data_IF_911065864111
#
_entry.id   IF_911065864111
#
_cell.length_a   1.000
_cell.length_b   1.000
_cell.length_c   1.000
_cell.angle_alpha   90.00
_cell.angle_beta   90.00
_cell.angle_gamma   90.00
#
_symmetry.space_group_name_H-M   'P 1'
#
loop_
_entity.id
_entity.type
_entity.pdbx_description
1 polymer ?
#
# COMPACT_ATOMS: atom_id res chain seq x y z
N UNK A 1 4.57 -19.17 -3.49
CA UNK A 1 4.52 -18.97 -1.16
C UNK A 1 6.03 -19.68 -0.84
N UNK A 2 6.26 -18.84 -0.15
CA UNK A 2 7.65 -19.38 0.45
C UNK A 2 7.23 -20.04 1.78
N UNK A 3 7.99 -21.09 1.61
CA UNK A 3 7.97 -21.95 3.00
C UNK A 3 8.03 -21.29 4.22
N UNK A 4 9.02 -20.00 4.95
CA UNK A 4 8.13 -19.17 5.72
C UNK A 4 7.31 -18.70 5.90
N UNK A 5 6.51 -18.12 4.89
CA UNK A 5 5.09 -17.76 4.36
C UNK A 5 4.03 -19.27 5.13
N UNK A 6 4.09 -20.24 4.67
CA UNK A 6 3.87 -20.89 5.11
C UNK A 6 3.82 -21.35 6.51
N UNK A 7 5.37 -21.73 7.29
CA UNK A 7 5.57 -21.89 8.51
C UNK A 7 4.99 -20.83 9.64
N UNK A 8 4.89 -19.41 8.98
CA UNK A 8 4.41 -18.40 9.74
C UNK A 8 3.24 -18.69 9.91
N UNK A 9 2.05 -18.77 8.96
CA UNK A 9 0.40 -18.99 9.31
C UNK A 9 0.29 -19.95 10.07
N UNK A 10 1.18 -21.39 10.15
CA UNK A 10 0.44 -22.31 10.86
C UNK A 10 1.11 -22.24 12.50
N UNK A 11 2.46 -21.11 12.64
CA UNK A 11 2.60 -20.81 13.73
C UNK A 11 1.52 -19.86 14.44
N UNK A 12 0.72 -18.90 13.90
CA UNK A 12 -0.23 -18.23 14.34
C UNK A 12 -1.43 -19.39 14.62
N UNK A 13 -1.72 -19.85 13.58
CA UNK A 13 -2.84 -20.95 13.84
C UNK A 13 -3.12 -21.59 14.87
N UNK A 14 -1.23 -21.95 15.30
CA UNK A 14 -1.12 -22.77 16.32
C UNK A 14 -1.53 -21.96 17.62
N UNK A 15 -0.92 -20.54 17.85
CA UNK A 15 -1.03 -19.86 19.15
C UNK A 15 -2.02 -19.51 19.28
N UNK A 16 -3.16 -19.60 17.98
CA UNK A 16 -4.51 -19.20 18.22
C UNK A 16 -5.43 -20.04 18.71
N UNK A 17 -5.12 -21.67 18.26
CA UNK A 17 -5.92 -22.76 19.00
C UNK A 17 -5.03 -22.92 20.27
N UNK A 18 -4.13 -22.86 20.58
CA UNK A 18 -3.55 -22.72 22.04
C UNK A 18 -3.95 -22.06 23.31
N UNK A 19 -4.25 -20.50 22.82
CA UNK A 19 -4.69 -19.22 23.37
C UNK A 19 -6.68 -19.90 23.82
N UNK A 20 -7.22 -20.31 22.56
CA UNK A 20 -8.57 -20.84 23.43
C UNK A 20 -9.00 -21.90 23.56
N UNK A 21 -7.50 -23.13 24.13
CA UNK A 21 -7.59 -24.52 24.55
C UNK A 21 -7.35 -23.68 26.22
N UNK A 22 -6.12 -22.65 26.40
CA UNK A 22 -5.90 -22.48 27.55
C UNK A 22 -6.79 -21.70 28.71
N UNK A 23 -7.62 -20.83 27.62
CA UNK A 23 -8.53 -20.00 28.74
C UNK A 23 -9.90 -20.28 28.90
N UNK A 24 -10.71 -20.01 29.68
CA UNK A 24 -11.97 -20.34 29.81
C UNK A 24 -13.12 -19.27 30.01
N UNK A 25 -14.37 -19.54 29.77
CA UNK A 25 -14.87 -18.16 30.13
C UNK A 25 -15.06 -17.15 29.52
N UNK A 26 -15.52 -16.20 29.80
CA UNK A 26 -14.76 -14.49 29.13
C UNK A 26 -13.96 -14.46 28.25
N UNK A 27 -12.79 -15.02 29.06
CA UNK A 27 -11.20 -14.45 28.16
C UNK A 27 -11.30 -15.21 26.87
N UNK A 28 -11.57 -17.08 27.21
CA UNK A 28 -12.00 -17.52 25.52
C UNK A 28 -12.73 -17.01 24.71
N UNK A 29 -13.96 -16.65 25.27
CA UNK A 29 -15.26 -15.54 23.93
C UNK A 29 -14.16 -14.20 23.20
N UNK A 30 -13.36 -13.40 24.32
CA UNK A 30 -12.76 -12.38 23.57
C UNK A 30 -10.91 -13.07 23.19
N UNK A 31 -10.73 -14.11 23.21
CA UNK A 31 -9.72 -14.18 22.64
C UNK A 31 -10.21 -14.73 20.83
N UNK A 32 -10.88 -15.52 20.98
CA UNK A 32 -11.78 -16.21 19.85
C UNK A 32 -12.56 -14.80 18.61
N UNK A 33 -13.01 -13.86 19.54
CA UNK A 33 -13.51 -12.84 18.86
C UNK A 33 -12.45 -11.49 18.24
N UNK A 34 -11.25 -11.45 19.21
CA UNK A 34 -10.21 -10.28 18.39
C UNK A 34 -9.63 -11.01 17.57
N UNK A 35 -9.33 -12.47 17.53
CA UNK A 35 -8.45 -13.15 16.66
C UNK A 35 -9.13 -13.43 15.32
N UNK A 36 -10.36 -13.62 15.52
CA UNK A 36 -11.51 -13.87 14.30
C UNK A 36 -11.70 -12.25 13.67
N UNK A 37 -11.77 -11.41 14.26
CA UNK A 37 -11.66 -9.85 13.40
C UNK A 37 -10.57 -9.34 13.23
N UNK A 38 -9.38 -9.84 13.58
CA UNK A 38 -7.72 -9.35 12.74
C UNK A 38 -7.46 -10.90 11.63
N UNK A 39 -8.20 -12.03 11.61
CA UNK A 39 -7.82 -12.89 10.51
C UNK A 39 -8.60 -12.35 9.21
N UNK A 40 -10.11 -11.82 9.55
CA UNK A 40 -10.70 -11.47 8.63
C UNK A 40 -10.57 -9.97 8.04
N UNK A 41 -9.82 -9.28 8.62
CA UNK A 41 -9.06 -8.21 8.17
C UNK A 41 -8.33 -8.59 7.71
N UNK A 42 -6.91 -9.62 7.86
CA UNK A 42 -5.97 -9.79 7.10
C UNK A 42 -6.18 -10.37 5.73
N UNK A 43 -7.24 -11.17 5.71
CA UNK A 43 -7.64 -11.95 4.23
C UNK A 43 -8.24 -11.06 3.61
N UNK A 44 -9.34 -9.91 4.30
CA UNK A 44 -9.68 -8.58 3.85
C UNK A 44 -8.83 -8.23 2.51
N UNK A 45 -7.64 -7.73 3.54
CA UNK A 45 -6.53 -7.06 2.62
C UNK A 45 -5.97 -7.64 1.58
N UNK A 46 -5.82 -8.76 1.89
CA UNK A 46 -5.04 -9.74 1.28
C UNK A 46 -5.64 -10.17 -0.04
N UNK A 47 -7.15 -10.47 -0.09
CA UNK A 47 -8.12 -10.49 -1.18
C UNK A 47 -8.53 -9.05 -1.81
N UNK A 48 -8.41 -7.83 -1.42
CA UNK A 48 -8.28 -6.72 -1.92
C UNK A 48 -6.99 -6.49 -2.48
N UNK A 49 -5.80 -6.84 -2.29
CA UNK A 49 -4.61 -6.88 -2.84
C UNK A 49 -4.03 -7.91 -4.37
N UNK A 50 -5.01 -8.66 -4.31
CA UNK A 50 -5.45 -9.48 -5.36
C UNK A 50 -6.09 -8.77 -6.22
N UNK A 51 -6.90 -8.84 -6.18
CA UNK A 51 -7.84 -8.24 -7.19
C UNK A 51 -7.42 -6.80 -7.50
N UNK A 52 -6.72 -5.79 -7.20
CA UNK A 52 -5.85 -4.72 -7.69
C UNK A 52 -4.38 -5.22 -8.49
N UNK A 53 -3.99 -6.36 -7.96
CA UNK A 53 -2.52 -7.38 -8.49
C UNK A 53 -3.20 -7.52 -9.97
N UNK A 54 -5.06 -8.01 -9.95
CA UNK A 54 -5.31 -8.86 -11.28
C UNK A 54 -6.15 -7.44 -11.97
N UNK A 55 -6.22 -6.51 -11.48
CA UNK A 55 -6.47 -5.13 -12.60
C UNK A 55 -5.45 -4.20 -12.76
N UNK A 56 -4.32 -4.05 -12.38
CA UNK A 56 -2.96 -4.06 -12.84
C UNK A 56 -2.69 -4.75 -14.13
N UNK A 57 -2.79 -5.84 -13.75
CA UNK A 57 -2.38 -7.10 -15.04
C UNK A 57 -2.94 -6.91 -16.01
N UNK A 58 -4.07 -7.00 -15.94
CA UNK A 58 -5.29 -6.31 -17.04
C UNK A 58 -5.24 -5.07 -17.83
N UNK A 59 -4.84 -4.10 -17.20
CA UNK A 59 -3.97 -3.06 -17.57
C UNK A 59 -2.52 -2.89 -18.27
N UNK A 60 -1.71 -3.46 -17.67
CA UNK A 60 -0.53 -4.37 -18.21
C UNK A 60 -0.63 -4.30 -19.65
N UNK A 61 -1.82 -4.93 -19.95
CA UNK A 61 -2.17 -5.67 -21.46
C UNK A 61 -2.15 -4.91 -22.36
N UNK A 62 -1.99 -3.66 -21.91
CA UNK A 62 -1.99 -2.56 -23.23
C UNK A 62 -1.71 -1.16 -22.86
N UNK A 63 -1.30 -0.91 -21.48
CA UNK A 63 -0.91 0.34 -20.46
C UNK A 63 0.49 -0.02 -20.23
N UNK A 64 1.49 1.27 -19.82
CA UNK A 64 2.35 0.94 -18.62
C UNK A 64 2.22 1.67 -18.01
N UNK A 65 2.41 0.60 -16.41
CA UNK A 65 1.87 1.19 -15.22
C UNK A 65 3.07 1.70 -14.53
N UNK A 66 3.50 3.21 -14.41
CA UNK A 66 4.22 3.43 -13.16
C UNK A 66 3.89 3.70 -11.87
N UNK A 67 4.88 3.78 -10.67
CA UNK A 67 4.27 4.09 -9.07
C UNK A 67 3.93 2.73 -8.54
N UNK A 68 3.88 1.94 -9.16
CA UNK A 68 3.62 0.50 -8.89
C UNK A 68 4.54 -0.54 -7.53
N UNK A 69 3.96 -0.85 -6.06
CA UNK A 69 5.10 -1.31 -4.96
C UNK A 69 6.28 -0.27 -5.07
N UNK A 70 7.24 -1.16 -4.51
CA UNK A 70 8.65 -0.37 -3.82
C UNK A 70 8.83 0.43 -4.50
N UNK A 71 8.25 1.24 -5.89
CA UNK A 71 8.33 2.05 -7.23
C UNK A 71 7.53 3.04 -6.92
N UNK A 72 6.97 3.45 -5.81
CA UNK A 72 5.95 3.91 -5.39
C UNK A 72 5.92 5.54 -5.99
N UNK A 73 5.05 6.26 -6.07
CA UNK A 73 4.95 7.76 -6.59
C UNK A 73 3.97 8.22 -5.55
N UNK A 74 4.78 9.47 -5.23
CA UNK A 74 3.75 10.50 -3.98
C UNK A 74 3.24 11.76 -4.52
N UNK A 75 1.86 11.84 -4.56
CA UNK A 75 1.41 12.96 -4.76
C UNK A 75 1.81 14.19 -3.02
N UNK A 76 2.52 15.48 -3.51
CA UNK A 76 3.47 16.22 -2.89
C UNK A 76 1.91 17.20 -2.45
N UNK A 77 2.15 17.81 -3.49
CA UNK A 77 1.22 19.36 -3.77
C UNK A 77 0.50 19.41 -5.34
N UNK A 78 -0.04 20.61 -4.80
CA UNK A 78 -0.73 21.17 -6.67
C UNK A 78 -0.08 22.82 -6.10
N UNK A 79 0.95 22.95 -7.45
CA UNK A 79 1.14 24.37 -7.49
C UNK A 79 1.28 25.06 -8.84
N UNK A 80 1.06 26.18 -9.13
CA UNK A 80 0.63 27.26 -10.31
C UNK A 80 0.32 26.04 -11.55
N UNK A 81 -0.84 25.26 -11.10
CA UNK A 81 -1.22 24.61 -12.42
C UNK A 81 -0.98 23.38 -12.65
N UNK A 82 0.15 22.88 -12.11
CA UNK A 82 0.86 21.58 -11.96
C UNK A 82 0.48 20.48 -10.46
N UNK A 83 0.17 19.42 -10.84
CA UNK A 83 0.24 17.69 -9.85
C UNK A 83 2.15 18.29 -9.92
N UNK A 84 2.15 17.75 -8.35
CA UNK A 84 3.47 17.37 -7.94
C UNK A 84 3.90 16.56 -7.50
N UNK A 85 4.43 15.30 -8.00
CA UNK A 85 4.79 14.17 -7.69
C UNK A 85 5.94 13.98 -6.93
N UNK A 86 6.53 13.59 -6.03
CA UNK A 86 7.80 12.72 -5.49
C UNK A 86 7.53 11.15 -5.56
N UNK A 87 9.00 10.60 -5.91
CA UNK A 87 9.59 9.33 -5.69
C UNK A 87 10.59 9.13 -4.56
N UNK A 88 10.12 8.79 -3.58
CA UNK A 88 11.49 8.46 -2.39
C UNK A 88 12.52 6.91 -3.20
N UNK A 89 14.01 7.43 -2.65
CA UNK A 89 15.00 7.04 -3.41
C UNK A 89 15.37 6.66 -2.23
N UNK A 90 16.57 5.28 -2.30
CA UNK A 90 16.74 4.76 -1.18
C UNK A 90 18.39 5.53 -0.67
N UNK A 91 18.94 5.98 -2.15
CA UNK A 91 20.48 6.41 -1.55
C UNK A 91 20.74 7.71 -2.41
N UNK A 92 19.49 8.62 -2.93
CA UNK A 92 19.13 9.60 -3.41
C UNK A 92 18.73 10.56 -2.97
N UNK A 93 18.16 12.08 -2.75
CA UNK A 93 17.06 12.93 -3.05
C UNK A 93 16.09 12.36 -3.89
N UNK A 94 14.59 12.71 -3.38
CA UNK A 94 13.72 11.77 -3.75
C UNK A 94 13.71 12.22 -5.31
N UNK A 95 13.24 11.54 -6.94
CA UNK A 95 12.75 12.10 -8.00
C UNK A 95 11.66 12.93 -7.96
N UNK A 96 11.77 14.14 -8.39
CA UNK A 96 10.44 15.21 -7.98
C UNK A 96 9.94 15.33 -9.56
N UNK A 97 8.19 15.26 -9.84
CA UNK A 97 7.97 15.19 -11.16
C UNK A 97 7.07 16.10 -10.66
N UNK A 98 6.60 16.88 -12.12
CA UNK A 98 5.51 17.63 -12.41
C UNK A 98 4.59 17.18 -13.29
N UNK A 99 2.99 17.18 -13.44
CA UNK A 99 2.06 17.45 -14.49
C UNK A 99 1.00 18.48 -14.58
N UNK A 100 0.67 18.50 -15.87
CA UNK A 100 -0.21 19.93 -15.73
C UNK A 100 -1.74 19.67 -15.21
N UNK A 101 -2.44 20.22 -14.64
CA UNK A 101 -3.61 20.29 -13.86
C UNK A 101 -4.74 19.83 -15.27
N UNK A 102 -4.43 20.83 -16.41
CA UNK A 102 -5.24 21.14 -17.21
C UNK A 102 -5.79 19.97 -18.13
N UNK A 103 -4.87 19.06 -18.00
CA UNK A 103 -5.37 17.86 -19.08
C UNK A 103 -5.25 16.62 -18.43
N UNK A 104 -5.07 16.59 -16.91
CA UNK A 104 -5.20 15.46 -16.06
C UNK A 104 -6.18 15.86 -14.59
N UNK A 105 -6.90 14.54 -14.73
CA UNK A 105 -7.60 14.99 -13.02
C UNK A 105 -7.42 13.98 -12.37
N UNK A 106 -6.95 14.25 -11.22
CA UNK A 106 -6.37 13.94 -10.12
C UNK A 106 -7.30 13.44 -8.78
N UNK A 107 -7.99 12.15 -8.63
CA UNK A 107 -8.84 11.40 -7.88
C UNK A 107 -9.01 12.02 -6.52
N UNK A 108 -9.58 12.63 -6.14
CA UNK A 108 -10.03 13.50 -5.16
C UNK A 108 -9.38 13.01 -3.76
N UNK A 109 -9.53 11.14 -3.54
CA UNK A 109 -8.92 10.59 -2.44
C UNK A 109 -7.19 11.09 -2.83
N UNK A 110 -6.52 10.84 -3.66
CA UNK A 110 -4.94 10.86 -3.95
C UNK A 110 -4.63 12.44 -3.34
N UNK A 111 -5.60 12.93 -3.10
CA UNK A 111 -5.14 14.26 -2.18
C UNK A 111 -5.22 13.89 -0.51
N UNK A 112 -5.82 12.80 0.02
CA UNK A 112 -5.61 12.36 1.28
C UNK A 112 -4.68 11.25 1.31
N UNK A 113 -4.61 10.26 -0.17
CA UNK A 113 -4.10 8.88 0.24
C UNK A 113 -2.76 9.23 -0.89
N UNK A 114 -1.39 9.62 -0.28
CA UNK A 114 -0.95 10.38 -2.02
C UNK A 114 -0.18 9.16 -2.22
N UNK A 115 -0.09 7.91 -1.87
CA UNK A 115 0.22 7.02 -3.04
C UNK A 115 -0.15 6.69 -4.32
N UNK A 116 0.41 7.21 -5.89
CA UNK A 116 -0.56 7.06 -6.46
C UNK A 116 0.53 6.29 -7.83
N UNK A 117 -0.40 5.61 -8.66
CA UNK A 117 0.17 5.19 -9.87
C UNK A 117 -0.27 5.61 -11.37
N UNK A 118 0.60 5.52 -12.29
CA UNK A 118 0.01 6.41 -13.84
C UNK A 118 0.15 4.90 -14.91
N UNK A 119 -1.41 5.36 -15.17
CA UNK A 119 -1.15 4.53 -16.72
C UNK A 119 -0.69 5.33 -17.83
N UNK A 120 -0.09 5.15 -18.40
CA UNK A 120 0.62 5.45 -18.96
C UNK A 120 0.43 4.95 -20.90
N UNK A 121 0.51 5.55 -21.99
CA UNK A 121 0.13 4.47 -23.26
C UNK A 121 1.81 3.43 -23.55
N UNK A 122 1.78 2.49 -24.03
CA UNK A 122 2.67 1.65 -24.11
C UNK A 122 3.89 2.38 -25.04
N UNK A 123 5.22 1.88 -24.21
CA UNK A 123 6.24 2.73 -24.53
C UNK A 123 6.70 4.03 -24.48
N UNK A 124 5.65 4.83 -23.32
CA UNK A 124 5.99 6.05 -22.87
C UNK A 124 7.08 5.92 -21.92
N UNK A 125 8.15 7.09 -21.94
CA UNK A 125 9.12 7.28 -21.09
C UNK A 125 8.90 8.39 -20.30
N UNK A 126 8.86 8.36 -19.08
CA UNK A 126 9.38 8.87 -17.66
C UNK A 126 10.70 10.17 -18.01
N UNK A 127 10.62 10.74 -18.96
CA UNK A 127 11.50 11.92 -18.74
C UNK A 127 11.64 12.83 -19.78
N UNK A 128 10.21 13.30 -20.03
CA UNK A 128 10.53 14.50 -21.45
C UNK A 128 11.13 15.86 -21.23
N UNK A 129 11.54 16.23 -20.41
CA UNK A 129 12.05 17.65 -19.98
C UNK A 129 11.92 17.53 -18.40
N UNK A 130 12.32 19.51 -18.22
CA UNK A 130 12.00 19.93 -17.00
C UNK A 130 11.33 21.08 -16.95
N UNK A 131 10.44 21.43 -16.31
CA UNK A 131 9.39 22.24 -15.79
C UNK A 131 10.04 22.84 -14.60
N UNK A 132 9.90 24.53 -14.35
CA UNK A 132 10.01 24.93 -13.52
C UNK A 132 8.70 25.43 -12.76
N UNK A 133 8.14 25.51 -11.78
CA UNK A 133 7.43 25.34 -10.49
C UNK A 133 7.62 26.33 -9.57
N UNK A 134 6.85 27.53 -9.46
CA UNK A 134 7.10 28.59 -8.90
C UNK A 134 7.94 29.69 -9.23
N UNK A 135 7.87 29.75 -10.32
CA UNK A 135 8.25 31.08 -11.38
C UNK A 135 10.37 31.17 -10.99
N UNK A 136 10.56 31.95 -11.13
CA UNK A 136 12.25 32.36 -11.10
C UNK A 136 12.89 31.69 -10.18
N UNK A 137 12.66 31.60 -8.51
CA UNK A 137 12.63 31.05 -7.40
C UNK A 137 12.27 29.68 -7.27
N UNK A 138 11.66 29.14 -8.38
CA UNK A 138 11.01 27.72 -8.71
C UNK A 138 11.52 26.87 -8.20
N UNK A 139 11.06 25.66 -7.95
CA UNK A 139 11.56 24.38 -7.71
C UNK A 139 11.96 23.56 -9.16
N UNK A 140 13.09 23.09 -9.76
CA UNK A 140 12.79 22.34 -11.06
C UNK A 140 12.57 20.76 -11.01
N UNK A 141 11.38 20.48 -11.76
CA UNK A 141 11.05 19.12 -11.53
C UNK A 141 10.94 18.30 -13.02
N UNK A 142 11.41 17.26 -13.04
CA UNK A 142 11.28 16.39 -14.42
C UNK A 142 9.50 16.24 -14.76
N UNK A 143 9.38 16.81 -15.82
CA UNK A 143 8.16 16.78 -16.83
C UNK A 143 7.63 15.53 -17.04
N UNK A 144 6.69 15.13 -16.30
CA UNK A 144 5.66 14.21 -17.26
C UNK A 144 4.81 14.41 -18.08
N UNK A 145 5.33 13.50 -19.37
CA UNK A 145 4.81 14.42 -20.59
C UNK A 145 3.12 13.92 -20.38
N UNK A 146 2.31 14.29 -20.31
CA UNK A 146 1.07 14.23 -20.05
C UNK A 146 0.18 13.38 -21.32
N UNK A 147 0.47 13.80 -22.68
CA UNK A 147 0.34 12.97 -23.71
C UNK A 147 0.24 11.69 -23.83
N UNK A 148 1.06 11.33 -22.80
CA UNK A 148 1.32 9.70 -22.47
C UNK A 148 0.30 9.11 -20.91
N UNK A 149 0.16 10.32 -20.00
CA UNK A 149 -0.81 9.90 -19.18
C UNK A 149 -1.90 9.12 -19.60
N UNK A 150 -2.50 8.65 -19.51
CA UNK A 150 -3.89 8.17 -19.79
C UNK A 150 -5.25 8.40 -18.50
N UNK A 151 -4.43 7.72 -17.44
CA UNK A 151 -5.25 7.93 -15.97
C UNK A 151 -4.08 8.15 -14.64
N UNK A 152 -4.19 8.61 -13.58
CA UNK A 152 -3.57 8.62 -12.47
C UNK A 152 -5.17 7.82 -11.64
N UNK A 153 -4.59 6.54 -10.59
CA UNK A 153 -5.03 5.90 -9.16
C UNK A 153 -4.08 6.18 -8.33
N UNK A 154 -4.95 6.37 -7.37
CA UNK A 154 -4.41 5.82 -5.78
C UNK A 154 -3.84 4.12 -6.05
N UNK A 155 -2.74 4.47 -5.37
CA UNK A 155 -1.99 2.90 -5.18
C UNK A 155 -2.50 2.15 -3.52
N UNK A 156 -3.06 1.03 -3.69
CA UNK A 156 -3.65 1.14 -2.51
C UNK A 156 -2.76 -0.62 -1.69
N UNK A 157 -1.92 -0.83 -2.65
CA UNK A 157 -1.10 -2.14 -2.64
C UNK A 157 -0.04 -1.82 -1.26
N UNK A 158 0.42 -0.73 -0.75
CA UNK A 158 1.38 -0.81 0.72
C UNK A 158 0.44 -0.62 1.87
N UNK A 159 -0.40 0.36 1.11
CA UNK A 159 -1.54 0.06 2.81
C UNK A 159 -2.43 -1.32 3.00
N UNK A 160 -2.38 -2.10 1.77
CA UNK A 160 -3.30 -3.20 2.07
C UNK A 160 -2.18 -4.44 2.45
N UNK A 161 -0.98 -4.44 2.37
CA UNK A 161 0.19 -5.29 2.57
C UNK A 161 0.54 -4.86 4.05
N UNK A 162 0.44 -3.80 4.37
CA UNK A 162 1.08 -3.11 5.94
C UNK A 162 0.06 -3.13 6.57
N UNK A 163 -1.52 -3.21 6.36
CA UNK A 163 -2.44 -3.67 6.72
C UNK A 163 -2.64 -5.11 7.42
N UNK A 164 -2.38 -5.85 6.09
CA UNK A 164 -2.66 -6.96 6.97
C UNK A 164 -1.44 -7.58 7.23
N UNK A 165 0.04 -7.36 7.39
CA UNK A 165 1.31 -7.62 8.36
C UNK A 165 1.31 -7.29 9.58
N UNK A 166 0.07 -5.69 10.12
CA UNK A 166 0.18 -5.30 11.13
C UNK A 166 -0.69 -5.89 12.16
N UNK A 167 -2.09 -6.60 10.96
CA UNK A 167 -2.95 -7.26 11.77
C UNK A 167 -2.65 -8.61 12.41
N UNK A 168 -1.71 -8.97 11.33
CA UNK A 168 -0.89 -10.67 12.08
C UNK A 168 -0.04 -10.42 13.20
N UNK A 169 0.70 -9.31 13.15
CA UNK A 169 1.73 -8.99 14.18
C UNK A 169 0.35 -8.91 15.56
N UNK A 170 -0.05 -8.07 15.74
CA UNK A 170 -1.35 -7.87 16.68
C UNK A 170 -1.76 -9.07 16.95
N UNK A 171 -2.48 -10.07 16.10
CA UNK A 171 -3.25 -11.34 16.22
C UNK A 171 -1.69 -12.21 17.21
N UNK A 172 -0.54 -12.09 16.57
CA UNK A 172 0.31 -12.87 17.47
C UNK A 172 0.81 -12.48 18.66
N UNK A 173 0.43 -11.16 18.88
CA UNK A 173 0.96 -10.77 19.94
C UNK A 173 0.28 -11.35 21.21
N UNK A 174 -1.45 -10.57 20.85
CA UNK A 174 -2.62 -10.83 21.12
C UNK A 174 -2.61 -12.25 21.88
N UNK A 175 -2.37 -13.31 21.16
CA UNK A 175 -2.79 -14.82 21.01
C UNK A 175 -1.43 -15.25 22.67
N UNK A 176 0.07 -14.92 22.14
CA UNK A 176 0.75 -15.06 23.05
C UNK A 176 0.60 -14.53 24.48
N UNK A 177 0.12 -13.58 24.62
CA UNK A 177 -0.30 -12.99 26.05
C UNK A 177 -1.88 -13.47 26.31
N UNK A 178 -2.30 -13.92 25.52
CA UNK A 178 -4.12 -14.93 26.23
C UNK A 178 -3.46 -16.16 26.54
N UNK A 179 -2.25 -16.71 25.54
CA UNK A 179 -1.42 -18.48 26.16
C UNK A 179 -1.17 -18.28 27.25
N UNK A 180 0.11 -16.60 27.82
CA UNK A 180 0.72 -16.50 28.81
C UNK A 180 -0.51 -16.61 30.18
N UNK A 181 -1.43 -15.66 29.75
CA UNK A 181 -2.47 -15.94 30.84
C UNK A 181 -3.28 -17.01 31.13
N UNK A 182 -3.61 -17.86 30.11
CA UNK A 182 -3.85 -19.54 30.10
C UNK A 182 -2.84 -19.92 31.35
N UNK A 183 -1.62 -19.70 31.20
CA UNK A 183 -0.67 -20.36 31.73
C UNK A 183 -1.32 -20.06 33.38
N UNK A 184 -0.64 -19.03 33.74
CA UNK A 184 -0.17 -18.28 34.95
C UNK A 184 -1.77 -18.50 35.54
N UNK A 185 -2.95 -18.82 35.44
CA UNK A 185 -4.33 -18.81 36.21
C UNK A 185 -4.50 -20.18 35.57
N UNK A 186 -3.85 -21.29 35.61
CA UNK A 186 -4.29 -22.31 35.61
C UNK A 186 -3.18 -23.33 37.26
#
# INVERSE_FOLDING_TARGET
>A
MSLFSILAAAAILVLFTLSAMLNKGRARKTALIVNCVLLLLAAGCGTGFFIDNENVRKAEDGQDIYGYFFNEVYYSEEADGCYIFSKPEIMSPPSMYAAKTDKLELPAISKIYTPVRFYMEDGAFLDSGSITVGGENGGRFSEINYSEIIRITPDPSCALILTALASTVIMAAFSIVMVIRGIIKR
#
